data_IF_983118933029
#
_entry.id   IF_983118933029
#
_cell.length_a   1.000
_cell.length_b   1.000
_cell.length_c   1.000
_cell.angle_alpha   90.00
_cell.angle_beta   90.00
_cell.angle_gamma   90.00
#
_symmetry.space_group_name_H-M   'P 1'
#
loop_
_entity.id
_entity.type
_entity.pdbx_description
1 polymer ?
#
# COMPACT_ATOMS: atom_id res chain seq x y z
N UNK A 1 20.43 -19.12 63.00
CA UNK A 1 19.84 -20.24 61.81
C UNK A 1 19.68 -19.60 60.57
N UNK A 2 20.82 -20.45 59.25
CA UNK A 2 20.69 -19.63 58.09
C UNK A 2 19.44 -20.10 57.01
N UNK A 3 18.90 -19.29 57.10
CA UNK A 3 17.81 -18.89 55.87
C UNK A 3 18.14 -20.20 54.47
N UNK A 4 17.51 -20.94 54.53
CA UNK A 4 17.86 -22.34 53.19
C UNK A 4 16.65 -21.57 52.48
N UNK A 5 17.34 -21.23 51.54
CA UNK A 5 16.42 -20.77 50.19
C UNK A 5 16.13 -22.06 49.83
N UNK A 6 14.31 -22.26 49.37
CA UNK A 6 14.21 -23.70 48.45
C UNK A 6 14.71 -23.79 46.90
N UNK A 7 15.47 -24.64 46.74
CA UNK A 7 15.85 -25.41 45.71
C UNK A 7 15.07 -24.57 44.14
N UNK A 8 15.55 -24.49 43.06
CA UNK A 8 14.59 -24.23 41.98
C UNK A 8 14.95 -25.96 41.13
N UNK A 9 13.45 -26.65 42.22
CA UNK A 9 13.46 -27.85 41.24
C UNK A 9 11.97 -28.58 42.12
N UNK A 10 10.92 -28.16 41.87
CA UNK A 10 9.63 -28.16 41.78
C UNK A 10 8.78 -27.08 41.20
N UNK A 11 8.44 -26.76 40.18
CA UNK A 11 7.40 -25.89 38.88
C UNK A 11 5.70 -26.29 39.21
N UNK A 12 5.72 -27.49 40.49
CA UNK A 12 4.26 -27.72 40.38
C UNK A 12 3.28 -26.98 41.31
N UNK A 13 2.70 -26.03 40.59
CA UNK A 13 2.10 -25.04 41.36
C UNK A 13 0.73 -25.82 41.94
N UNK A 14 0.09 -25.76 42.89
CA UNK A 14 -0.90 -26.46 43.57
C UNK A 14 -1.99 -25.32 43.06
N UNK A 15 -1.77 -24.62 42.04
CA UNK A 15 -3.15 -23.80 41.81
C UNK A 15 -3.30 -24.44 40.01
N UNK A 16 -2.75 -25.11 39.56
CA UNK A 16 -2.90 -26.07 38.54
C UNK A 16 -2.91 -27.28 38.20
N UNK A 17 -3.70 -27.63 37.19
CA UNK A 17 -4.21 -28.89 37.14
C UNK A 17 -2.80 -30.30 36.94
N UNK A 18 -2.82 -31.24 37.29
CA UNK A 18 -1.50 -32.22 36.67
C UNK A 18 -1.11 -32.04 35.02
N UNK A 19 -2.02 -31.83 34.43
CA UNK A 19 -1.44 -31.42 33.14
C UNK A 19 -1.20 -30.09 32.45
N UNK A 20 -1.75 -29.16 33.29
CA UNK A 20 -1.16 -27.98 33.13
C UNK A 20 0.48 -27.65 33.63
N UNK A 21 0.55 -28.65 34.51
CA UNK A 21 2.17 -28.52 35.27
C UNK A 21 2.89 -29.37 34.53
N UNK A 22 2.82 -30.26 33.64
CA UNK A 22 3.18 -31.18 32.66
C UNK A 22 3.35 -30.24 31.14
N UNK A 23 2.50 -29.55 30.72
CA UNK A 23 2.58 -28.80 29.71
C UNK A 23 3.45 -27.68 30.08
N UNK A 24 3.59 -26.93 31.21
CA UNK A 24 4.87 -25.70 32.17
C UNK A 24 5.97 -26.43 31.79
N UNK A 25 6.59 -27.54 32.00
CA UNK A 25 7.42 -28.51 32.30
C UNK A 25 8.08 -28.58 30.79
N UNK A 26 7.22 -29.14 29.96
CA UNK A 26 7.62 -29.65 28.46
C UNK A 26 7.94 -28.19 27.84
N UNK A 27 7.29 -26.96 28.51
CA UNK A 27 7.66 -25.60 28.05
C UNK A 27 9.05 -24.94 28.34
N UNK A 28 9.28 -25.45 29.63
CA UNK A 28 10.49 -24.81 30.26
C UNK A 28 11.79 -25.75 29.69
N UNK A 29 11.76 -27.14 29.15
CA UNK A 29 12.82 -28.11 28.50
C UNK A 29 12.86 -27.57 27.17
N UNK A 30 11.75 -26.59 26.56
CA UNK A 30 12.04 -26.29 24.97
C UNK A 30 12.18 -25.21 25.13
N UNK A 31 12.07 -24.18 25.80
CA UNK A 31 12.58 -23.23 26.58
C UNK A 31 14.25 -22.86 26.63
N UNK A 32 14.70 -24.45 27.44
CA UNK A 32 16.38 -24.59 27.88
C UNK A 32 16.73 -24.88 26.27
N UNK A 33 16.46 -25.60 25.50
CA UNK A 33 16.87 -26.54 24.46
C UNK A 33 16.77 -25.20 23.41
N UNK A 34 15.68 -24.81 22.98
CA UNK A 34 16.05 -23.05 22.38
C UNK A 34 17.00 -21.95 22.66
N UNK A 35 17.12 -22.08 24.28
CA UNK A 35 18.29 -21.23 23.88
C UNK A 35 19.96 -21.72 24.32
N UNK A 36 20.14 -23.14 24.16
CA UNK A 36 20.98 -23.59 23.66
C UNK A 36 21.08 -24.00 22.41
N UNK A 37 19.84 -23.63 21.49
CA UNK A 37 20.45 -23.74 20.20
C UNK A 37 20.47 -22.30 19.50
N UNK A 38 20.43 -21.07 20.12
CA UNK A 38 20.99 -19.76 19.79
C UNK A 38 22.26 -19.40 19.80
N UNK A 39 23.54 -20.30 20.29
CA UNK A 39 24.72 -20.34 20.17
C UNK A 39 25.42 -20.99 19.39
N UNK A 40 24.97 -21.86 18.60
CA UNK A 40 25.37 -23.17 17.48
C UNK A 40 24.60 -23.05 16.81
N UNK A 41 24.67 -21.93 15.34
CA UNK A 41 23.49 -21.82 14.17
C UNK A 41 24.37 -21.12 13.09
N UNK A 42 26.14 -20.66 12.97
CA UNK A 42 26.33 -20.69 11.81
C UNK A 42 26.17 -22.03 10.74
N UNK A 43 25.06 -22.36 10.04
CA UNK A 43 25.35 -23.00 9.75
C UNK A 43 26.37 -22.66 8.04
N UNK A 44 27.39 -23.22 8.52
CA UNK A 44 28.28 -23.25 7.19
C UNK A 44 27.54 -23.23 5.85
N UNK A 45 27.46 -22.62 5.39
CA UNK A 45 26.64 -22.66 3.69
C UNK A 45 28.00 -22.66 3.39
N UNK A 46 28.13 -24.11 2.58
CA UNK A 46 29.00 -24.59 1.49
C UNK A 46 29.37 -23.22 0.98
N UNK A 47 30.30 -22.64 0.02
CA UNK A 47 30.59 -21.37 -0.41
C UNK A 47 29.75 -21.47 -1.81
N UNK A 48 29.62 -22.48 -2.18
CA UNK A 48 29.37 -22.72 -3.21
C UNK A 48 27.71 -22.18 -3.71
N UNK A 49 27.07 -22.58 -2.38
CA UNK A 49 25.61 -22.42 -2.12
C UNK A 49 25.40 -21.40 -2.42
N UNK A 50 26.27 -20.36 -1.04
CA UNK A 50 26.00 -19.10 -0.76
C UNK A 50 26.03 -18.16 -2.12
N UNK A 51 27.22 -18.80 -2.71
CA UNK A 51 27.43 -17.76 -4.11
C UNK A 51 26.47 -17.92 -5.25
N UNK A 52 26.04 -18.83 -5.21
CA UNK A 52 24.75 -19.39 -5.92
C UNK A 52 23.70 -18.30 -5.28
N UNK A 53 23.39 -18.20 -4.12
CA UNK A 53 21.95 -17.43 -3.49
C UNK A 53 22.44 -16.22 -4.32
N UNK A 54 23.86 -15.88 -3.84
CA UNK A 54 23.93 -14.53 -3.77
C UNK A 54 23.61 -13.54 -5.62
N UNK A 55 23.95 -15.00 -5.92
CA UNK A 55 23.77 -14.68 -7.67
C UNK A 55 22.54 -14.35 -8.29
N UNK A 56 21.25 -15.74 -7.23
CA UNK A 56 20.06 -15.18 -7.31
C UNK A 56 19.31 -14.13 -6.99
N UNK A 57 19.71 -13.45 -5.67
CA UNK A 57 19.44 -12.29 -4.78
C UNK A 57 19.85 -11.74 -6.11
N UNK A 58 21.14 -11.40 -6.38
CA UNK A 58 21.37 -10.51 -7.56
C UNK A 58 21.11 -9.92 -9.10
N UNK A 59 20.26 -10.89 -9.39
CA UNK A 59 19.41 -11.07 -10.50
C UNK A 59 18.12 -10.60 -10.31
N UNK A 60 17.46 -11.40 -9.13
CA UNK A 60 15.87 -10.31 -8.76
C UNK A 60 16.16 -9.28 -8.14
N UNK A 61 17.02 -8.69 -7.71
CA UNK A 61 17.03 -7.24 -7.91
C UNK A 61 17.96 -6.28 -9.05
N UNK A 62 18.14 -6.76 -9.93
CA UNK A 62 18.47 -6.22 -11.48
C UNK A 62 16.98 -6.34 -12.09
N UNK A 63 16.24 -7.45 -11.70
CA UNK A 63 14.61 -7.51 -12.13
C UNK A 63 13.78 -6.89 -11.69
N UNK A 64 13.90 -6.47 -10.07
CA UNK A 64 12.78 -5.29 -9.66
C UNK A 64 13.50 -4.37 -9.93
N UNK A 65 14.67 -3.68 -10.02
CA UNK A 65 14.59 -2.57 -10.68
C UNK A 65 14.00 -2.16 -12.36
N UNK A 66 14.12 -2.96 -13.19
CA UNK A 66 13.54 -3.27 -14.58
C UNK A 66 12.20 -2.73 -14.09
N UNK A 67 11.45 -3.71 -13.39
CA UNK A 67 10.09 -3.94 -13.48
C UNK A 67 9.16 -2.38 -12.79
N UNK A 68 10.22 -2.01 -11.84
CA UNK A 68 9.49 -0.43 -11.49
C UNK A 68 10.29 0.07 -12.38
N UNK A 69 11.21 0.52 -13.34
CA UNK A 69 11.08 1.29 -14.48
C UNK A 69 9.82 1.62 -15.28
N UNK A 70 9.59 -0.03 -15.82
CA UNK A 70 8.23 -0.08 -16.58
C UNK A 70 7.69 0.00 -16.07
N UNK A 71 6.95 0.00 -14.88
CA UNK A 71 6.06 0.39 -13.89
C UNK A 71 5.65 2.01 -14.35
N UNK A 72 6.60 2.47 -13.75
CA UNK A 72 6.71 4.20 -13.73
C UNK A 72 6.50 4.53 -15.17
N UNK A 73 6.92 4.15 -15.95
CA UNK A 73 7.10 4.37 -17.53
C UNK A 73 4.91 4.39 -18.33
N UNK A 74 4.86 3.47 -18.05
CA UNK A 74 3.48 2.91 -18.44
C UNK A 74 2.68 3.53 -17.62
N UNK A 75 2.99 3.93 -16.30
CA UNK A 75 1.72 4.98 -15.70
C UNK A 75 1.71 6.35 -15.91
N UNK A 76 3.22 6.79 -16.51
CA UNK A 76 3.19 8.36 -16.95
C UNK A 76 2.54 7.97 -18.26
N UNK A 77 2.58 7.25 -19.29
CA UNK A 77 1.93 7.08 -20.68
C UNK A 77 0.66 6.77 -20.51
N UNK A 78 -0.38 5.92 -19.41
CA UNK A 78 -1.32 5.74 -19.23
C UNK A 78 -2.37 7.23 -18.72
N UNK A 79 -1.39 7.99 -18.06
CA UNK A 79 -1.88 9.05 -17.29
C UNK A 79 -1.75 10.33 -18.53
N UNK A 80 -1.22 9.95 -19.62
CA UNK A 80 -0.68 10.93 -20.37
C UNK A 80 -2.00 10.46 -21.48
N UNK A 81 -1.92 9.07 -21.51
CA UNK A 81 -3.20 8.71 -22.52
C UNK A 81 -4.59 9.10 -22.20
N UNK A 82 -4.57 9.48 -20.93
CA UNK A 82 -5.82 9.98 -20.58
C UNK A 82 -6.24 11.32 -20.51
N UNK A 83 -5.36 12.23 -20.82
CA UNK A 83 -5.60 13.65 -21.11
C UNK A 83 -5.34 14.15 -22.19
N UNK A 84 -5.11 13.11 -22.93
CA UNK A 84 -4.68 13.50 -24.68
C UNK A 84 -5.91 13.53 -25.32
N UNK A 85 -6.55 14.20 -26.46
CA UNK A 85 -7.81 14.02 -27.16
C UNK A 85 -7.77 12.80 -27.98
N UNK A 86 -8.94 12.28 -27.79
CA UNK A 86 -8.74 11.11 -28.70
C UNK A 86 -7.97 9.66 -27.89
N UNK A 87 -7.64 9.63 -26.50
CA UNK A 87 -6.63 8.65 -25.72
C UNK A 87 -5.36 7.95 -26.83
N UNK A 88 -4.67 8.91 -27.05
CA UNK A 88 -3.82 8.37 -28.53
C UNK A 88 -3.10 9.45 -28.23
N UNK A 89 -1.65 9.05 -28.03
CA UNK A 89 -0.76 10.02 -28.35
C UNK A 89 0.05 10.32 -29.30
N UNK A 90 0.03 12.11 -29.19
CA UNK A 90 0.93 12.45 -30.50
C UNK A 90 2.03 12.08 -30.99
N UNK A 91 2.13 11.48 -32.44
CA UNK A 91 3.13 10.69 -33.03
C UNK A 91 4.43 11.40 -32.99
N UNK A 92 5.37 10.66 -32.76
CA UNK A 92 6.51 11.22 -32.12
C UNK A 92 7.24 11.44 -30.73
N UNK A 93 5.94 11.55 -29.99
CA UNK A 93 6.03 12.09 -28.69
C UNK A 93 6.74 10.90 -28.10
N UNK A 94 6.72 9.56 -28.07
CA UNK A 94 7.33 8.94 -27.04
C UNK A 94 8.83 8.90 -27.83
N UNK A 95 8.97 8.88 -28.89
CA UNK A 95 10.46 8.95 -29.33
C UNK A 95 11.66 9.85 -28.83
N UNK A 96 11.05 11.31 -28.17
CA UNK A 96 11.57 12.70 -27.89
C UNK A 96 12.17 12.12 -26.46
N UNK A 97 11.57 10.69 -25.46
CA UNK A 97 11.69 10.64 -24.17
C UNK A 97 11.10 10.96 -23.28
N UNK A 98 11.72 10.75 -22.24
CA UNK A 98 10.68 10.99 -20.70
C UNK A 98 10.57 12.27 -20.60
N UNK A 99 11.65 13.01 -20.77
CA UNK A 99 11.42 14.55 -20.50
C UNK A 99 10.19 15.20 -21.37
N UNK A 100 10.34 15.13 -22.89
CA UNK A 100 9.05 15.61 -23.17
C UNK A 100 7.73 14.75 -22.87
N UNK A 101 7.73 13.57 -22.23
CA UNK A 101 6.56 13.14 -21.22
C UNK A 101 5.67 14.02 -20.30
N UNK A 102 6.73 14.32 -19.28
CA UNK A 102 6.81 15.12 -18.57
C UNK A 102 6.40 16.70 -18.34
N UNK A 103 6.82 17.01 -19.38
CA UNK A 103 6.67 18.37 -20.05
C UNK A 103 5.39 18.62 -20.40
N UNK A 104 4.92 17.33 -21.00
CA UNK A 104 3.84 17.46 -22.02
C UNK A 104 2.38 16.97 -20.65
N UNK A 105 2.71 16.71 -19.65
CA UNK A 105 1.59 16.40 -18.82
C UNK A 105 1.53 17.63 -17.79
N UNK A 106 2.82 18.11 -17.79
CA UNK A 106 2.74 19.79 -16.92
C UNK A 106 2.17 21.08 -17.56
N UNK A 107 2.53 20.87 -18.61
CA UNK A 107 1.92 21.76 -19.97
C UNK A 107 0.43 21.46 -19.45
N UNK A 108 -0.10 20.11 -19.90
CA UNK A 108 -1.63 20.03 -19.12
C UNK A 108 -1.96 20.48 -17.94
N UNK A 109 -1.69 20.53 -16.99
CA UNK A 109 -2.04 20.77 -15.74
C UNK A 109 -2.13 22.21 -15.69
N UNK A 110 -1.06 22.63 -16.36
CA UNK A 110 -1.17 24.61 -16.34
C UNK A 110 -2.38 24.86 -17.37
N UNK A 111 -2.48 23.94 -18.01
CA UNK A 111 -3.47 24.67 -19.03
C UNK A 111 -4.86 24.20 -18.11
N UNK A 112 -5.51 23.25 -17.14
CA UNK A 112 -6.39 22.95 -17.07
C UNK A 112 -6.62 23.94 -15.34
N UNK A 113 -5.44 24.41 -15.32
CA UNK A 113 -5.24 25.53 -13.64
C UNK A 113 -5.69 26.98 -14.54
N UNK A 114 -5.61 27.56 -15.71
CA UNK A 114 -5.95 28.26 -15.99
C UNK A 114 -7.55 28.02 -16.95
N UNK A 115 -7.92 27.21 -17.45
CA UNK A 115 -9.27 27.17 -17.34
C UNK A 115 -10.26 26.63 -16.37
N UNK A 116 -9.92 26.67 -15.44
CA UNK A 116 -10.53 26.44 -13.98
C UNK A 116 -11.63 27.26 -13.85
N UNK A 117 -11.23 28.51 -14.07
CA UNK A 117 -12.14 29.51 -13.94
C UNK A 117 -13.42 29.51 -14.87
N UNK A 118 -12.97 29.24 -16.12
CA UNK A 118 -13.92 29.12 -17.56
C UNK A 118 -15.16 27.97 -17.08
N UNK A 119 -14.42 26.60 -16.14
CA UNK A 119 -15.61 25.94 -15.64
C UNK A 119 -16.51 25.71 -14.95
N UNK A 120 -16.06 27.08 -13.96
CA UNK A 120 -17.03 27.60 -13.02
C UNK A 120 -18.18 28.28 -14.02
N UNK A 121 -19.42 27.75 -13.19
CA UNK A 121 -20.47 27.83 -13.80
C UNK A 121 -20.64 29.75 -13.69
N UNK A 122 -21.08 30.12 -15.12
CA UNK A 122 -21.42 31.62 -14.68
C UNK A 122 -21.81 31.91 -14.01
N UNK A 123 -21.77 33.18 -13.09
CA UNK A 123 -22.73 33.82 -12.05
C UNK A 123 -23.75 34.54 -13.21
N UNK A 124 -24.96 34.35 -12.84
CA UNK A 124 -26.15 35.49 -13.36
C UNK A 124 -26.04 36.77 -12.87
N UNK A 125 -25.28 37.58 -13.62
CA UNK A 125 -25.39 38.83 -13.41
C UNK A 125 -26.34 39.29 -14.11
N UNK A 126 -27.53 39.30 -13.30
CA UNK A 126 -28.74 39.88 -13.83
C UNK A 126 -29.63 39.43 -12.50
N UNK A 127 -29.55 39.62 -11.16
CA UNK A 127 -30.35 40.55 -10.49
C UNK A 127 -30.01 40.53 -8.72
N UNK A 128 -29.61 41.59 -8.37
CA UNK A 128 -30.11 42.23 -7.16
C UNK A 128 -30.93 42.98 -8.04
N UNK A 129 -32.32 42.59 -6.80
CA UNK A 129 -33.94 42.65 -7.24
C UNK A 129 -34.19 42.20 -8.29
N UNK A 130 -35.23 41.34 -7.98
CA UNK A 130 -36.27 40.95 -9.09
C UNK A 130 -36.68 39.71 -9.49
N UNK A 131 -36.86 38.23 -8.78
CA UNK A 131 -37.52 37.37 -9.01
C UNK A 131 -36.95 36.59 -9.92
N UNK A 132 -36.68 35.25 -9.21
CA UNK A 132 -37.15 33.89 -10.17
C UNK A 132 -37.88 33.30 -8.54
N UNK A 133 -38.87 32.55 -9.72
CA UNK A 133 -39.91 31.88 -8.27
C UNK A 133 -38.89 30.48 -7.40
N UNK A 134 -38.59 30.62 -6.36
CA UNK A 134 -37.90 29.40 -5.63
C UNK A 134 -38.55 28.50 -6.39
N UNK A 135 -37.96 27.76 -7.54
CA UNK A 135 -38.54 26.55 -7.77
C UNK A 135 -38.10 25.50 -7.42
N UNK A 136 -38.98 25.07 -5.92
CA UNK A 136 -38.84 24.29 -4.59
C UNK A 136 -38.50 22.80 -5.46
N UNK A 137 -37.42 22.42 -5.65
CA UNK A 137 -37.02 21.02 -5.60
C UNK A 137 -35.29 21.06 -4.79
N UNK A 138 -35.58 20.49 -3.37
CA UNK A 138 -34.35 20.01 -2.90
C UNK A 138 -33.43 19.12 -3.58
N UNK A 139 -32.34 18.69 -3.50
CA UNK A 139 -31.54 17.79 -3.46
C UNK A 139 -32.33 15.94 -3.89
N UNK A 140 -32.83 15.68 -5.00
CA UNK A 140 -33.58 14.81 -4.82
C UNK A 140 -32.29 13.98 -5.17
N UNK A 141 -31.72 13.68 -4.05
CA UNK A 141 -30.63 11.97 -4.29
C UNK A 141 -31.20 10.71 -5.14
N UNK A 142 -30.68 10.71 -6.92
CA UNK A 142 -31.34 9.94 -7.55
C UNK A 142 -30.84 8.32 -7.07
N UNK A 143 -30.57 8.28 -5.49
CA UNK A 143 -30.37 7.21 -4.58
C UNK A 143 -31.73 6.83 -3.69
N UNK A 144 -32.37 7.54 -3.53
CA UNK A 144 -33.35 7.04 -2.29
C UNK A 144 -34.68 6.41 -3.35
N UNK A 145 -35.13 6.61 -4.68
CA UNK A 145 -35.61 6.45 -5.51
C UNK A 145 -35.99 5.07 -6.24
N UNK A 146 -34.63 4.37 -5.75
CA UNK A 146 -34.86 2.73 -5.76
C UNK A 146 -35.16 2.02 -4.82
N UNK A 147 -35.15 2.06 -3.30
CA UNK A 147 -35.47 1.75 -2.05
C UNK A 147 -36.97 1.42 -1.98
N UNK A 148 -38.11 2.66 -2.57
CA UNK A 148 -39.83 2.76 -2.34
C UNK A 148 -39.92 1.93 -3.69
N UNK A 149 -39.74 1.40 -4.00
CA UNK A 149 -40.53 0.65 -5.86
C UNK A 149 -40.68 -1.24 -4.92
N UNK A 150 -40.11 -1.53 -3.77
CA UNK A 150 -40.36 -2.38 -3.10
C UNK A 150 -41.01 -3.35 -2.13
N UNK A 151 -41.89 -2.33 -1.76
CA UNK A 151 -42.88 -3.22 -0.89
C UNK A 151 -44.49 -3.00 -1.89
#
# INVERSE_FOLDING_TARGET
>A
DVSVLPKAADNFRVSLTGDQNSAVELATRLAAQLGSATEHGEHQVEPEVRDRLRKKVRSIARMARMFKTLREENEMVIKLKGVCPGHKLAPGLLLEGKGRLTSELELFGHAQAIDLVNEIRPHLEGKSSGGYPAAAAGPTDFREEFDEAKE
#
